data_IF_570571656249
#
_entry.id   IF_570571656249
#
_cell.length_a   1.000
_cell.length_b   1.000
_cell.length_c   1.000
_cell.angle_alpha   90.00
_cell.angle_beta   90.00
_cell.angle_gamma   90.00
#
_symmetry.space_group_name_H-M   'P 1'
#
loop_
_entity.id
_entity.type
_entity.pdbx_description
1 polymer ?
#
# COMPACT_ATOMS: atom_id res chain seq x y z
N UNK A 1 19.09 15.15 -24.32
CA UNK A 1 19.38 13.67 -22.99
C UNK A 1 17.42 13.80 -22.86
N UNK A 2 16.92 14.77 -22.87
CA UNK A 2 15.12 15.10 -22.97
C UNK A 2 14.99 14.36 -24.27
N UNK A 3 15.22 14.21 -25.69
CA UNK A 3 15.02 13.53 -26.58
C UNK A 3 15.09 11.83 -26.51
N UNK A 4 16.36 11.82 -25.78
CA UNK A 4 16.85 10.43 -25.97
C UNK A 4 15.89 9.85 -24.52
N UNK A 5 15.35 10.81 -23.50
CA UNK A 5 14.37 9.73 -22.86
C UNK A 5 13.16 9.70 -23.82
N UNK A 6 12.34 11.04 -24.15
CA UNK A 6 11.17 10.78 -24.38
C UNK A 6 10.94 9.38 -25.59
N UNK A 7 12.22 9.24 -26.38
CA UNK A 7 12.18 8.26 -27.23
C UNK A 7 12.55 6.17 -26.47
N UNK A 8 12.90 6.63 -25.78
CA UNK A 8 12.79 5.89 -24.36
C UNK A 8 11.43 5.22 -23.61
N UNK A 9 10.64 6.53 -23.40
CA UNK A 9 9.43 6.33 -22.66
C UNK A 9 8.34 5.84 -23.52
N UNK A 10 8.70 5.60 -25.04
CA UNK A 10 7.25 4.88 -25.92
C UNK A 10 7.87 2.75 -25.34
N UNK A 11 8.81 2.57 -24.87
CA UNK A 11 8.98 1.32 -24.21
C UNK A 11 9.13 0.56 -25.15
N UNK A 12 9.07 0.66 -26.77
CA UNK A 12 9.87 -0.23 -27.23
C UNK A 12 11.16 -0.37 -27.95
N UNK A 13 11.87 0.58 -27.63
CA UNK A 13 13.60 0.69 -27.82
C UNK A 13 14.21 0.31 -26.29
N UNK A 14 15.38 -0.54 -26.49
CA UNK A 14 16.57 -0.86 -25.35
C UNK A 14 16.95 -0.16 -24.96
N UNK A 15 17.47 0.93 -26.63
CA UNK A 15 18.77 1.59 -26.18
C UNK A 15 18.61 2.65 -27.56
N UNK A 16 18.93 4.00 -27.20
CA UNK A 16 18.92 4.85 -28.47
C UNK A 16 20.11 6.32 -27.54
N UNK A 17 20.93 6.20 -28.87
CA UNK A 17 22.06 7.52 -29.02
C UNK A 17 21.58 8.26 -29.92
N UNK A 18 21.87 9.41 -29.89
CA UNK A 18 21.79 10.61 -30.63
C UNK A 18 23.39 11.27 -30.21
N UNK A 19 23.16 10.95 -31.86
CA UNK A 19 24.58 11.83 -32.56
C UNK A 19 24.81 13.02 -33.20
N UNK A 20 25.58 13.91 -32.88
CA UNK A 20 25.74 15.14 -33.90
C UNK A 20 26.23 14.65 -35.15
N UNK A 21 25.99 14.39 -36.07
CA UNK A 21 25.97 13.90 -37.39
C UNK A 21 27.42 15.19 -38.54
N UNK A 22 28.15 15.87 -37.67
CA UNK A 22 29.08 16.95 -38.12
C UNK A 22 29.77 16.28 -39.15
N UNK A 23 29.51 17.00 -40.59
CA UNK A 23 30.59 16.83 -41.64
C UNK A 23 32.05 17.90 -41.39
N UNK A 24 32.80 17.18 -41.68
CA UNK A 24 34.35 18.04 -41.39
C UNK A 24 34.29 19.17 -41.64
N UNK A 25 33.93 20.02 -42.29
CA UNK A 25 33.70 21.23 -42.63
C UNK A 25 33.08 21.94 -41.73
N UNK A 26 32.27 21.45 -40.89
CA UNK A 26 30.95 21.96 -39.99
C UNK A 26 30.92 23.23 -39.62
N UNK A 27 31.75 24.17 -39.37
CA UNK A 27 32.17 25.65 -39.22
C UNK A 27 30.81 26.41 -40.04
N UNK A 28 30.28 25.88 -40.79
CA UNK A 28 29.61 27.11 -42.16
C UNK A 28 28.15 26.16 -42.39
N UNK A 29 27.96 25.37 -41.82
CA UNK A 29 26.88 24.32 -41.29
C UNK A 29 25.45 25.02 -40.88
N UNK A 30 24.47 25.47 -41.91
CA UNK A 30 23.25 26.28 -41.30
C UNK A 30 22.20 25.07 -40.99
N UNK A 31 22.46 23.42 -40.93
CA UNK A 31 21.85 23.21 -40.50
C UNK A 31 22.30 21.31 -39.88
N UNK A 32 22.36 20.97 -38.58
CA UNK A 32 22.91 20.11 -37.96
C UNK A 32 22.30 18.85 -38.15
N UNK A 33 22.84 18.01 -39.04
CA UNK A 33 21.93 16.38 -38.98
C UNK A 33 22.28 16.20 -37.78
N UNK A 34 21.37 15.19 -37.08
CA UNK A 34 20.90 14.38 -36.24
C UNK A 34 20.65 13.13 -36.24
N UNK A 35 21.70 12.24 -36.37
CA UNK A 35 21.73 10.58 -36.38
C UNK A 35 21.19 10.10 -34.63
N UNK A 36 20.04 9.47 -35.32
CA UNK A 36 19.32 8.35 -33.92
C UNK A 36 20.05 6.99 -34.40
N UNK A 37 20.26 6.57 -33.26
CA UNK A 37 20.38 5.04 -33.06
C UNK A 37 19.62 4.44 -32.29
N UNK A 38 18.38 3.39 -32.80
CA UNK A 38 17.68 3.02 -31.94
C UNK A 38 18.31 0.91 -32.08
N UNK A 39 17.72 0.62 -30.56
CA UNK A 39 17.35 -0.75 -30.88
C UNK A 39 16.20 -1.09 -30.05
N UNK A 40 15.74 -1.81 -31.36
CA UNK A 40 14.60 -2.80 -30.71
C UNK A 40 14.28 -3.65 -29.50
N UNK A 41 13.45 -3.14 -28.39
CA UNK A 41 13.33 -4.27 -27.52
C UNK A 41 12.58 -5.50 -27.53
N UNK A 42 12.15 -6.34 -26.82
CA UNK A 42 11.86 -7.26 -26.92
C UNK A 42 10.24 -6.72 -26.68
N UNK A 43 9.33 -7.19 -27.71
CA UNK A 43 8.21 -5.94 -27.84
C UNK A 43 7.00 -7.45 -27.13
N UNK A 44 7.28 -8.80 -26.86
CA UNK A 44 6.52 -9.56 -26.53
C UNK A 44 6.99 -9.89 -25.30
N UNK A 45 6.35 -9.85 -23.86
CA UNK A 45 7.26 -10.96 -23.05
C UNK A 45 5.66 -11.68 -21.97
N UNK A 46 6.31 -12.96 -21.69
CA UNK A 46 5.51 -13.55 -20.89
C UNK A 46 6.37 -14.38 -19.09
N UNK A 47 5.73 -13.66 -18.25
CA UNK A 47 6.38 -13.76 -17.10
C UNK A 47 5.23 -14.49 -16.18
N UNK A 48 5.65 -16.00 -15.82
CA UNK A 48 5.67 -16.91 -15.06
C UNK A 48 6.57 -17.13 -13.66
N UNK A 49 5.90 -17.21 -12.21
CA UNK A 49 6.20 -16.96 -10.76
C UNK A 49 5.54 -17.63 -10.15
N UNK A 50 5.75 -17.74 -9.10
CA UNK A 50 4.94 -17.99 -7.82
C UNK A 50 5.25 -17.48 -6.46
N UNK A 51 4.96 -17.45 -5.45
CA UNK A 51 5.21 -17.23 -3.56
C UNK A 51 4.21 -18.24 -3.04
N UNK A 52 5.48 -17.65 -2.07
CA UNK A 52 4.41 -17.75 -0.20
C UNK A 52 4.80 -16.76 0.38
N UNK A 53 3.55 -15.97 0.66
CA UNK A 53 3.79 -14.91 1.85
C UNK A 53 3.28 -15.71 3.19
N UNK A 54 3.70 -15.37 3.88
CA UNK A 54 3.54 -15.55 5.41
C UNK A 54 3.76 -14.58 6.50
N UNK A 55 2.66 -13.77 7.09
CA UNK A 55 2.83 -12.77 7.85
C UNK A 55 2.06 -12.91 9.35
N UNK A 56 1.79 -11.59 10.35
CA UNK A 56 0.67 -11.82 11.29
C UNK A 56 -0.56 -11.87 11.00
N UNK A 57 -1.28 -11.82 9.58
CA UNK A 57 -2.44 -11.76 8.89
C UNK A 57 -2.96 -13.53 8.20
N UNK A 58 -1.96 -14.08 7.99
CA UNK A 58 -2.26 -14.62 6.79
C UNK A 58 -0.59 -15.58 6.34
N UNK A 59 -1.13 -16.77 5.95
CA UNK A 59 -0.25 -17.24 5.12
C UNK A 59 -0.47 -17.95 3.95
N UNK A 60 -0.39 -17.54 2.76
CA UNK A 60 -0.58 -17.54 1.38
C UNK A 60 0.27 -18.30 0.16
N UNK A 61 -0.72 -18.89 -0.88
CA UNK A 61 0.35 -19.41 -1.54
C UNK A 61 -0.35 -19.02 -2.88
N UNK A 62 0.53 -18.29 -3.75
CA UNK A 62 0.08 -17.54 -5.22
C UNK A 62 1.23 -18.11 -6.49
N UNK A 63 0.68 -18.16 -7.83
CA UNK A 63 1.43 -17.64 -8.50
C UNK A 63 0.94 -16.35 -9.52
N UNK A 64 1.47 -16.37 -10.53
CA UNK A 64 1.86 -14.92 -11.20
C UNK A 64 2.14 -15.33 -12.21
N UNK A 65 0.65 -15.28 -13.56
CA UNK A 65 1.25 -15.01 -15.01
C UNK A 65 1.13 -13.56 -15.80
N UNK A 66 2.19 -13.14 -16.22
CA UNK A 66 1.54 -11.84 -16.83
C UNK A 66 2.17 -12.11 -18.41
N UNK A 67 1.38 -11.15 -19.36
CA UNK A 67 1.93 -11.09 -20.87
C UNK A 67 1.71 -9.57 -20.88
N UNK A 68 2.88 -9.45 -21.98
CA UNK A 68 3.10 -7.76 -22.22
C UNK A 68 3.22 -7.75 -23.44
N UNK A 69 2.55 -7.04 -24.34
CA UNK A 69 3.04 -6.82 -25.87
C UNK A 69 3.23 -5.23 -25.49
N UNK A 70 4.25 -4.87 -25.89
CA UNK A 70 5.04 -3.46 -26.45
C UNK A 70 4.27 -2.41 -27.49
N UNK A 71 4.09 -3.06 -28.26
CA UNK A 71 3.62 -2.48 -29.22
C UNK A 71 2.16 -3.11 -30.26
N UNK A 72 0.73 -3.40 -29.28
CA UNK A 72 -0.30 -3.92 -29.44
C UNK A 72 -0.74 -3.05 -30.47
N UNK A 73 -1.62 -3.66 -30.97
CA UNK A 73 -2.56 -3.10 -32.63
C UNK A 73 -1.33 -2.02 -33.13
N UNK A 74 -0.13 -2.12 -32.81
CA UNK A 74 0.80 -0.93 -33.58
C UNK A 74 0.65 0.48 -33.12
N UNK A 75 1.72 1.41 -33.19
CA UNK A 75 1.19 2.61 -32.82
C UNK A 75 2.21 2.55 -31.60
N UNK A 76 3.02 1.94 -30.83
CA UNK A 76 3.50 1.84 -29.96
C UNK A 76 2.99 2.02 -28.73
N UNK A 77 1.57 1.15 -28.93
CA UNK A 77 1.20 0.40 -27.73
C UNK A 77 1.51 -0.09 -27.00
N UNK A 78 1.33 0.05 -25.83
CA UNK A 78 1.64 -0.56 -24.24
C UNK A 78 0.53 -1.42 -23.99
N UNK A 79 0.22 -3.52 -23.69
CA UNK A 79 -0.75 -3.66 -23.13
C UNK A 79 0.04 -4.99 -22.43
N UNK A 80 -0.68 -4.59 -21.05
CA UNK A 80 0.21 -5.73 -20.23
C UNK A 80 -1.28 -6.14 -19.75
N UNK A 81 -1.28 -7.72 -19.40
CA UNK A 81 -1.95 -8.59 -18.45
C UNK A 81 -1.50 -9.42 -17.74
N UNK A 82 -1.87 -9.37 -16.43
CA UNK A 82 -1.37 -10.16 -15.49
C UNK A 82 -2.47 -10.72 -14.34
N UNK A 83 -2.49 -12.00 -13.99
CA UNK A 83 -3.24 -12.97 -13.06
C UNK A 83 -2.55 -13.36 -11.84
N UNK A 84 -2.96 -13.26 -10.78
CA UNK A 84 -2.42 -13.53 -9.69
C UNK A 84 -3.22 -14.94 -8.89
N UNK A 85 -3.65 -16.29 -9.23
CA UNK A 85 -4.28 -16.65 -8.36
C UNK A 85 -3.76 -17.14 -7.16
N UNK A 86 -4.45 -17.36 -6.12
CA UNK A 86 -4.16 -17.97 -4.43
C UNK A 86 -4.93 -18.30 -3.78
N UNK A 87 -4.63 -19.06 -2.59
CA UNK A 87 -4.93 -19.67 -1.81
C UNK A 87 -4.24 -19.38 -0.20
N UNK A 88 -5.29 -18.78 0.79
CA UNK A 88 -4.77 -18.55 1.66
C UNK A 88 -5.39 -19.60 2.43
N UNK A 89 -4.23 -19.61 3.63
CA UNK A 89 -4.20 -21.24 4.25
C UNK A 89 -4.45 -20.86 5.64
N UNK A 90 -5.96 -20.67 5.89
CA UNK A 90 -6.64 -20.31 7.15
C UNK A 90 -6.58 -21.65 8.19
N UNK A 91 -6.53 -21.73 9.45
CA UNK A 91 -5.92 -19.83 10.11
C UNK A 91 -4.28 -19.65 10.40
N UNK A 92 -3.81 -20.22 9.25
CA UNK A 92 -2.26 -20.45 9.26
C UNK A 92 -2.07 -18.71 9.29
N UNK A 93 -1.05 -18.42 10.33
CA UNK A 93 0.02 -17.41 10.31
C UNK A 93 0.90 -17.47 11.47
N UNK A 94 2.03 -16.25 11.27
CA UNK A 94 2.68 -15.95 12.32
C UNK A 94 2.15 -14.85 13.71
N UNK A 95 3.11 -15.34 15.08
CA UNK A 95 3.16 -16.83 15.57
C UNK A 95 2.85 -18.23 15.52
N UNK A 96 1.34 -17.97 15.33
CA UNK A 96 0.99 -19.30 15.52
C UNK A 96 0.79 -20.51 14.05
N UNK A 97 1.56 -20.58 13.84
CA UNK A 97 1.54 -21.74 12.65
C UNK A 97 0.57 -22.89 12.94
N UNK A 98 -0.56 -22.27 13.19
CA UNK A 98 -1.50 -23.74 13.04
C UNK A 98 -1.89 -24.78 11.69
N UNK A 99 -2.22 -25.51 11.84
CA UNK A 99 -2.35 -26.03 10.68
C UNK A 99 -3.65 -25.73 9.74
N UNK A 100 -3.52 -25.45 8.50
CA UNK A 100 -4.63 -24.62 7.83
C UNK A 100 -6.27 -25.65 8.03
N UNK A 101 -7.08 -25.10 8.39
CA UNK A 101 -8.76 -26.01 8.32
C UNK A 101 -9.28 -25.26 7.16
N UNK A 102 -9.18 -24.15 6.30
CA UNK A 102 -9.65 -23.70 5.59
C UNK A 102 -8.70 -23.67 4.35
N UNK A 103 -8.87 -23.63 2.90
CA UNK A 103 -8.45 -23.04 1.61
C UNK A 103 -9.26 -21.95 1.43
N UNK A 104 -9.19 -20.55 1.14
CA UNK A 104 -9.30 -19.19 1.08
C UNK A 104 -8.94 -18.87 -0.46
N UNK A 105 -9.91 -18.86 -1.19
CA UNK A 105 -9.49 -18.75 -2.71
C UNK A 105 -8.86 -17.34 -2.93
N UNK A 106 -8.03 -16.34 -3.26
CA UNK A 106 -7.93 -15.02 -4.10
C UNK A 106 -7.15 -15.10 -4.65
N UNK A 107 -7.77 -13.81 -5.68
CA UNK A 107 -7.10 -13.61 -6.69
C UNK A 107 -6.82 -12.43 -7.22
N UNK A 108 -6.03 -12.08 -8.01
CA UNK A 108 -6.06 -10.22 -8.85
C UNK A 108 -5.65 -10.84 -10.26
N UNK A 109 -6.67 -10.57 -11.46
CA UNK A 109 -7.11 -10.11 -12.32
C UNK A 109 -6.00 -8.57 -12.83
N UNK A 110 -5.45 -7.80 -13.35
CA UNK A 110 -4.94 -6.76 -13.82
C UNK A 110 -4.78 -6.15 -15.08
N UNK A 111 -5.01 -5.81 -15.97
CA UNK A 111 -4.67 -5.13 -17.07
C UNK A 111 -4.31 -3.72 -17.35
N UNK A 112 -3.40 -3.34 -17.87
CA UNK A 112 -2.94 -2.03 -18.33
C UNK A 112 -2.98 -1.65 -20.07
N UNK A 113 -3.11 -0.57 -20.54
CA UNK A 113 -3.22 0.15 -21.53
C UNK A 113 -2.79 1.09 -22.05
N UNK A 114 -1.44 1.83 -22.41
CA UNK A 114 -1.11 2.85 -22.08
C UNK A 114 -0.94 3.20 -23.84
N UNK A 115 -0.91 4.47 -23.91
CA UNK A 115 -1.14 4.87 -25.43
C UNK A 115 0.18 6.14 -24.87
N UNK A 116 1.01 5.66 -25.73
CA UNK A 116 2.01 7.01 -25.84
C UNK A 116 2.20 8.27 -26.53
N UNK A 117 2.12 9.62 -26.42
CA UNK A 117 2.10 10.56 -27.39
C UNK A 117 0.55 10.43 -27.68
N UNK A 118 -0.21 10.57 -26.54
CA UNK A 118 -1.73 10.23 -26.77
C UNK A 118 -2.33 11.94 -27.27
N UNK A 119 -2.26 12.61 -26.33
CA UNK A 119 -2.17 14.47 -26.80
C UNK A 119 -1.33 15.16 -27.90
N UNK A 120 0.02 14.46 -27.24
CA UNK A 120 1.08 15.44 -27.23
C UNK A 120 2.39 14.84 -26.96
N UNK A 121 3.16 14.46 -27.82
CA UNK A 121 4.81 13.40 -27.60
C UNK A 121 4.82 13.43 -26.47
N UNK A 122 4.60 13.48 -25.36
CA UNK A 122 5.35 13.52 -23.88
C UNK A 122 3.82 13.25 -22.88
N UNK A 123 2.96 13.04 -23.45
CA UNK A 123 1.77 12.74 -22.65
C UNK A 123 1.26 11.32 -23.16
N UNK A 124 1.21 10.60 -21.70
CA UNK A 124 0.68 9.18 -21.88
C UNK A 124 -1.00 8.97 -21.22
N UNK A 125 -1.71 8.54 -22.42
CA UNK A 125 -3.15 8.11 -22.12
C UNK A 125 -2.88 6.40 -21.26
N UNK A 126 -3.19 6.17 -20.07
CA UNK A 126 -3.66 5.44 -19.76
C UNK A 126 -4.78 4.62 -19.39
N UNK A 127 -5.24 3.14 -19.73
CA UNK A 127 -6.61 2.75 -18.83
C UNK A 127 -6.15 1.66 -17.94
N UNK A 128 -6.75 1.57 -16.95
CA UNK A 128 -6.54 0.43 -16.25
C UNK A 128 -8.12 -0.41 -15.76
N UNK A 129 -7.73 -1.61 -16.09
CA UNK A 129 -8.43 -2.42 -14.91
C UNK A 129 -7.94 -3.70 -14.11
N UNK A 130 -8.41 -3.78 -13.16
CA UNK A 130 -8.10 -5.05 -12.33
C UNK A 130 -9.96 -5.23 -11.56
N UNK A 131 -9.57 -6.77 -11.54
CA UNK A 131 -10.70 -7.46 -10.57
C UNK A 131 -9.91 -7.98 -9.63
N UNK A 132 -10.57 -8.26 -8.19
CA UNK A 132 -9.96 -9.05 -7.27
C UNK A 132 -10.89 -9.17 -7.03
N UNK A 133 -10.76 -10.86 -5.82
CA UNK A 133 -11.12 -11.44 -4.34
C UNK A 133 -10.29 -11.63 -3.37
N UNK A 134 -10.86 -11.45 -2.38
CA UNK A 134 -9.86 -11.78 -1.16
C UNK A 134 -10.46 -11.80 -0.06
N UNK A 135 -10.00 -12.25 1.29
CA UNK A 135 -10.60 -12.22 2.81
C UNK A 135 -10.18 -11.02 3.26
N UNK A 136 -11.06 -10.79 3.54
CA UNK A 136 -11.15 -9.45 4.93
C UNK A 136 -10.16 -9.84 6.04
N UNK A 137 -9.39 -9.62 5.96
CA UNK A 137 -8.33 -10.17 7.90
C UNK A 137 -8.04 -8.98 8.48
N UNK A 138 -9.11 -8.48 9.82
CA UNK A 138 -8.97 -7.19 10.39
C UNK A 138 -7.43 -7.82 11.57
N UNK A 139 -7.82 -8.67 11.98
CA UNK A 139 -6.60 -9.42 13.49
C UNK A 139 -6.50 -10.54 13.05
N UNK A 140 -5.30 -10.85 13.83
CA UNK A 140 -4.76 -11.95 13.86
C UNK A 140 -5.50 -12.82 14.92
N UNK A 141 -5.91 -12.27 16.31
CA UNK A 141 -6.58 -12.61 17.56
C UNK A 141 -8.61 -13.00 17.13
N UNK A 142 -8.71 -13.15 16.09
CA UNK A 142 -10.54 -13.93 15.54
C UNK A 142 -10.14 -14.93 16.12
N UNK A 143 -11.47 -15.34 17.10
CA UNK A 143 -11.41 -17.16 17.11
C UNK A 143 -11.51 -17.87 15.75
N UNK A 144 -11.46 -19.30 15.79
CA UNK A 144 -11.42 -19.88 14.44
C UNK A 144 -12.88 -19.85 13.89
N UNK A 145 -13.85 -19.48 14.91
CA UNK A 145 -15.18 -20.09 14.40
C UNK A 145 -15.98 -18.60 13.54
N UNK A 146 -14.96 -17.42 14.07
CA UNK A 146 -15.85 -15.90 13.27
C UNK A 146 -16.02 -16.21 11.93
N UNK A 147 -16.82 -15.16 11.48
CA UNK A 147 -16.90 -15.06 10.60
C UNK A 147 -15.88 -14.37 9.38
N UNK A 148 -15.85 -15.19 8.78
CA UNK A 148 -14.66 -14.90 7.68
C UNK A 148 -15.19 -14.13 6.08
N UNK A 149 -15.17 -12.87 6.30
CA UNK A 149 -15.86 -12.07 5.21
C UNK A 149 -14.61 -11.81 4.15
N UNK A 150 -15.29 -11.48 2.80
CA UNK A 150 -14.41 -11.33 1.81
C UNK A 150 -14.84 -9.95 1.21
N UNK A 151 -14.01 -9.64 0.06
CA UNK A 151 -14.55 -8.51 -0.63
C UNK A 151 -14.18 -8.89 -2.71
N UNK A 152 -14.96 -9.06 -3.28
CA UNK A 152 -15.11 -8.88 -4.76
C UNK A 152 -14.78 -7.23 -5.36
N UNK A 153 -13.42 -6.92 -5.40
CA UNK A 153 -13.60 -5.80 -5.75
C UNK A 153 -13.37 -5.64 -7.69
N UNK A 154 -14.24 -4.90 -8.51
CA UNK A 154 -13.67 -4.47 -9.40
C UNK A 154 -13.23 -2.48 -9.99
N UNK A 155 -12.19 -2.20 -9.76
CA UNK A 155 -11.86 -0.95 -10.01
C UNK A 155 -11.29 -1.04 -11.64
N UNK A 156 -11.59 0.29 -12.16
CA UNK A 156 -11.07 0.69 -13.46
C UNK A 156 -10.90 2.56 -13.12
N UNK A 157 -9.68 2.45 -14.04
CA UNK A 157 -9.56 3.98 -14.17
C UNK A 157 -8.58 4.51 -15.21
N UNK A 158 -9.07 5.70 -15.67
CA UNK A 158 -8.66 6.41 -16.89
C UNK A 158 -7.85 7.58 -16.90
N UNK A 159 -6.68 7.50 -16.91
CA UNK A 159 -6.13 9.21 -16.71
C UNK A 159 -4.86 9.49 -18.23
N UNK A 160 -3.99 10.84 -18.09
CA UNK A 160 -2.87 10.97 -18.01
C UNK A 160 -1.86 10.95 -17.58
N UNK A 161 -1.05 10.72 -17.69
CA UNK A 161 0.81 11.10 -17.16
C UNK A 161 1.80 11.04 -18.11
N UNK A 162 2.40 12.25 -17.38
CA UNK A 162 3.75 13.12 -17.93
C UNK A 162 4.42 13.39 -17.23
N UNK A 163 5.72 13.08 -17.59
CA UNK A 163 7.24 13.18 -17.05
C UNK A 163 7.61 15.12 -17.79
N UNK A 164 8.04 15.45 -16.60
CA UNK A 164 8.81 16.44 -16.80
C UNK A 164 10.22 16.24 -16.35
N UNK A 165 11.22 16.00 -16.85
CA UNK A 165 12.66 15.41 -16.25
C UNK A 165 12.35 14.54 -14.93
N UNK A 166 12.59 15.42 -13.98
CA UNK A 166 12.26 14.30 -12.34
C UNK A 166 11.46 14.08 -11.97
N UNK A 167 10.06 15.38 -12.56
CA UNK A 167 8.95 15.19 -12.08
C UNK A 167 7.92 14.58 -13.06
N UNK A 168 7.04 13.51 -12.63
CA UNK A 168 6.14 12.74 -13.38
C UNK A 168 4.57 13.30 -12.64
N UNK A 169 3.81 13.75 -13.43
CA UNK A 169 2.55 14.04 -13.00
C UNK A 169 1.33 12.83 -13.80
N UNK A 170 0.65 11.94 -12.63
CA UNK A 170 -0.72 11.46 -13.07
C UNK A 170 -1.81 12.22 -12.69
N UNK A 171 -2.85 12.40 -13.57
CA UNK A 171 -4.36 12.77 -13.06
C UNK A 171 -5.31 11.68 -13.78
N UNK A 172 -6.05 10.76 -13.10
CA UNK A 172 -6.88 9.77 -13.52
C UNK A 172 -8.10 10.22 -12.57
N UNK A 173 -9.20 9.55 -13.20
CA UNK A 173 -10.30 9.03 -12.65
C UNK A 173 -10.30 7.20 -12.58
N UNK A 174 -10.55 7.06 -11.08
CA UNK A 174 -10.75 5.85 -10.49
C UNK A 174 -12.04 5.40 -10.34
N UNK A 175 -13.11 4.59 -10.65
CA UNK A 175 -13.99 3.82 -10.20
C UNK A 175 -13.76 2.66 -9.66
N UNK A 176 -14.39 2.08 -8.45
CA UNK A 176 -13.82 1.09 -7.68
C UNK A 176 -15.33 0.57 -7.17
N UNK A 177 -15.68 -0.44 -7.18
CA UNK A 177 -16.98 -1.09 -6.85
C UNK A 177 -16.29 -2.48 -5.50
N UNK A 178 -16.85 -2.81 -4.58
CA UNK A 178 -16.64 -3.43 -3.40
C UNK A 178 -17.61 -4.16 -3.00
N UNK A 179 -17.84 -5.71 -3.34
CA UNK A 179 -19.17 -6.12 -3.28
C UNK A 179 -18.89 -7.18 -2.17
N UNK A 180 -19.44 -7.18 -0.81
CA UNK A 180 -18.74 -8.52 0.32
C UNK A 180 -19.44 -9.64 -0.30
N UNK A 181 -18.59 -10.30 0.76
CA UNK A 181 -19.75 -12.20 0.47
C UNK A 181 -18.97 -12.74 1.64
N UNK A 182 -19.35 -13.94 1.77
CA UNK A 182 -18.47 -14.96 2.89
C UNK A 182 -18.09 -16.15 2.72
N UNK A 183 -16.91 -16.18 3.39
CA UNK A 183 -15.73 -17.34 3.16
C UNK A 183 -16.35 -18.54 4.19
N UNK A 184 -16.70 -18.34 5.45
CA UNK A 184 -17.63 -18.50 6.49
C UNK A 184 -18.30 -18.10 7.47
N UNK A 185 -19.18 -18.79 7.84
CA UNK A 185 -20.33 -17.71 8.64
C UNK A 185 -21.42 -17.44 7.67
N UNK A 186 -22.23 -16.27 8.09
CA UNK A 186 -23.30 -15.45 7.46
C UNK A 186 -23.00 -14.22 7.11
N UNK A 187 -23.27 -13.88 6.06
CA UNK A 187 -23.43 -12.41 5.80
C UNK A 187 -23.62 -11.70 6.39
N UNK A 188 -23.19 -10.51 7.39
CA UNK A 188 -24.49 -9.28 8.04
C UNK A 188 -25.40 -8.85 6.90
N UNK A 189 -26.51 -8.34 7.06
CA UNK A 189 -27.51 -8.10 6.28
C UNK A 189 -26.87 -6.69 6.14
N UNK A 190 -26.99 -5.91 7.15
CA UNK A 190 -26.35 -4.26 6.62
C UNK A 190 -25.13 -4.38 5.85
N UNK A 191 -24.40 -5.32 5.55
CA UNK A 191 -23.23 -5.02 3.92
C UNK A 191 -23.80 -4.91 3.18
N UNK A 192 -23.23 -4.03 2.42
CA UNK A 192 -23.72 -3.46 1.27
C UNK A 192 -22.95 -3.37 0.08
N UNK A 193 -23.01 -3.47 -1.04
CA UNK A 193 -21.88 -2.94 -2.03
C UNK A 193 -21.49 -1.73 -2.17
N UNK A 194 -20.08 -1.52 -1.97
CA UNK A 194 -19.66 0.35 -2.06
C UNK A 194 -19.67 0.50 -2.78
N UNK A 195 -19.70 1.38 -3.53
CA UNK A 195 -18.93 2.13 -4.93
C UNK A 195 -18.28 3.60 -4.40
N UNK A 196 -16.85 3.83 -4.72
CA UNK A 196 -16.64 4.57 -4.78
C UNK A 196 -16.04 5.20 -6.19
N UNK A 197 -16.06 6.64 -6.36
CA UNK A 197 -15.73 7.18 -7.74
C UNK A 197 -14.44 8.72 -7.55
N UNK A 198 -13.62 8.34 -7.48
CA UNK A 198 -12.67 9.81 -7.66
C UNK A 198 -11.73 9.90 -8.13
N UNK A 199 -11.60 11.23 -8.98
CA UNK A 199 -10.47 11.77 -9.47
C UNK A 199 -9.41 11.40 -8.70
N UNK A 200 -8.11 11.68 -9.42
CA UNK A 200 -6.58 11.34 -8.67
C UNK A 200 -5.85 12.34 -8.79
N UNK A 201 -4.87 13.01 -8.53
CA UNK A 201 -3.71 13.79 -8.81
C UNK A 201 -2.49 13.37 -8.47
N UNK A 202 -1.65 12.71 -9.33
CA UNK A 202 -0.25 11.75 -8.13
C UNK A 202 0.79 12.93 -8.94
N UNK A 203 1.61 13.26 -7.89
CA UNK A 203 2.78 14.27 -8.12
C UNK A 203 4.24 13.27 -7.49
N UNK A 204 5.41 12.82 -8.68
CA UNK A 204 6.41 12.37 -8.14
C UNK A 204 7.07 12.54 -8.75
N UNK A 205 8.33 13.59 -7.52
CA UNK A 205 9.71 14.10 -8.12
C UNK A 205 10.63 13.35 -7.39
N UNK A 206 11.84 12.58 -8.38
CA UNK A 206 12.61 11.60 -7.94
C UNK A 206 13.96 12.38 -8.23
N UNK A 207 14.50 12.42 -7.26
CA UNK A 207 16.18 13.37 -7.28
C UNK A 207 17.04 12.77 -6.66
N UNK A 208 16.71 11.15 -7.10
CA UNK A 208 17.85 10.08 -6.05
C UNK A 208 18.82 9.50 -7.57
N UNK A 209 19.82 9.25 -7.37
CA UNK A 209 21.03 8.58 -8.11
C UNK A 209 20.57 7.28 -8.52
N UNK A 210 19.91 6.28 -7.86
CA UNK A 210 19.12 5.22 -8.55
C UNK A 210 17.87 5.00 -7.92
N UNK A 211 16.79 4.35 -8.53
CA UNK A 211 15.65 4.08 -8.25
C UNK A 211 15.26 3.05 -7.28
N UNK A 212 15.81 1.96 -8.02
CA UNK A 212 16.22 0.64 -6.95
C UNK A 212 16.45 0.52 -5.59
N UNK A 213 17.61 1.25 -5.23
CA UNK A 213 18.82 0.70 -4.04
C UNK A 213 19.02 2.63 -4.41
N UNK A 214 18.45 3.75 -3.40
CA UNK A 214 19.29 4.79 -3.60
C UNK A 214 20.09 4.96 -2.60
N UNK A 215 20.84 6.04 -2.90
CA UNK A 215 21.98 6.07 -1.92
C UNK A 215 22.16 7.53 -1.79
N UNK A 216 21.77 8.67 -2.47
CA UNK A 216 22.32 9.75 -2.48
C UNK A 216 20.53 10.63 -2.85
N UNK A 217 20.54 11.79 -2.62
CA UNK A 217 19.20 12.45 -3.13
C UNK A 217 17.74 11.98 -2.31
N UNK A 218 17.38 12.90 -2.76
CA UNK A 218 15.44 12.94 -2.60
C UNK A 218 14.60 12.53 -3.14
N UNK A 219 13.02 12.10 -3.26
CA UNK A 219 12.35 11.58 -3.48
C UNK A 219 11.30 12.34 -2.69
N UNK A 220 9.78 12.85 -2.97
CA UNK A 220 9.23 13.44 -2.93
C UNK A 220 7.77 12.93 -3.68
N UNK A 221 6.45 12.42 -2.88
CA UNK A 221 5.64 11.61 -3.34
C UNK A 221 4.44 12.32 -3.01
N UNK A 222 3.42 12.67 -3.68
CA UNK A 222 1.97 13.95 -3.11
C UNK A 222 0.93 13.21 -3.92
N UNK A 223 -0.18 13.30 -3.38
CA UNK A 223 -1.56 12.33 -3.84
C UNK A 223 -2.64 13.25 -3.35
N UNK A 224 -3.75 13.80 -4.14
CA UNK A 224 -4.95 14.20 -3.31
C UNK A 224 -5.94 13.30 -4.47
N UNK A 225 -6.91 12.53 -3.93
CA UNK A 225 -7.80 12.18 -4.08
C UNK A 225 -9.14 12.67 -3.48
N UNK A 226 -10.45 13.02 -4.47
CA UNK A 226 -11.96 13.67 -4.31
C UNK A 226 -12.56 12.97 -4.12
N UNK A 227 -13.22 11.98 -3.48
CA UNK A 227 -14.28 11.12 -3.90
C UNK A 227 -15.60 11.62 -3.54
N UNK A 228 -16.75 10.84 -4.86
CA UNK A 228 -17.80 11.89 -4.28
C UNK A 228 -18.48 12.54 -5.79
N UNK A 229 -17.58 12.01 -7.22
CA UNK A 229 -18.44 12.22 -8.28
C UNK A 229 -18.76 10.99 -8.46
N UNK A 230 -20.29 10.97 -8.12
CA UNK A 230 -20.71 9.60 -8.45
C UNK A 230 -20.87 8.17 -7.08
N UNK A 231 -21.43 7.69 -6.93
CA UNK A 231 -20.92 6.34 -5.85
C UNK A 231 -21.38 6.74 -4.31
N UNK A 232 -21.01 6.00 -3.49
CA UNK A 232 -21.47 6.00 -2.10
C UNK A 232 -20.62 7.01 -1.57
N UNK A 233 -19.69 6.89 -1.51
CA UNK A 233 -17.89 7.53 -0.87
C UNK A 233 -18.17 8.69 -1.32
N UNK A 234 -18.33 10.12 -0.57
CA UNK A 234 -17.59 11.15 -0.17
C UNK A 234 -16.73 11.46 0.47
N UNK A 235 -15.43 11.85 0.15
CA UNK A 235 -14.07 12.14 0.89
C UNK A 235 -13.37 13.03 -0.06
N UNK A 236 -12.27 13.63 0.73
CA UNK A 236 -11.21 14.49 0.58
C UNK A 236 -9.68 13.54 1.16
N UNK A 237 -9.25 12.63 0.47
CA UNK A 237 -7.55 12.14 0.60
C UNK A 237 -6.66 13.10 0.28
N UNK A 238 -5.56 13.32 1.10
CA UNK A 238 -4.50 14.21 1.02
C UNK A 238 -3.19 13.46 1.22
N UNK A 239 -1.82 12.97 0.80
CA UNK A 239 -1.20 12.44 0.94
C UNK A 239 0.14 13.29 0.71
N UNK A 240 1.17 12.79 1.42
CA UNK A 240 2.53 13.31 1.36
C UNK A 240 3.78 12.43 1.55
N UNK A 241 4.56 11.65 0.91
CA UNK A 241 5.65 11.04 1.61
C UNK A 241 7.27 11.56 0.86
N UNK A 242 8.14 11.85 1.84
CA UNK A 242 8.68 12.17 1.55
C UNK A 242 10.26 11.48 2.07
N UNK A 243 11.26 10.90 1.15
CA UNK A 243 12.61 10.40 1.50
C UNK A 243 13.96 10.85 1.24
N UNK A 244 14.65 10.60 1.98
CA UNK A 244 15.88 11.39 2.03
C UNK A 244 16.99 10.27 1.94
N UNK A 245 18.06 10.44 1.04
CA UNK A 245 19.47 9.51 1.28
C UNK A 245 20.03 10.06 1.05
N UNK A 246 21.53 9.93 1.97
CA UNK A 246 22.69 10.91 2.21
C UNK A 246 23.96 9.83 2.76
N UNK A 247 24.23 9.59 1.61
CA UNK A 247 25.84 9.44 1.54
C UNK A 247 26.72 9.34 3.12
N UNK A 248 26.80 8.25 4.07
CA UNK A 248 27.97 8.26 5.18
C UNK A 248 29.40 7.76 4.64
N UNK A 249 29.77 8.48 3.82
CA UNK A 249 31.08 8.13 3.33
C UNK A 249 31.09 6.89 2.21
N UNK A 250 31.74 6.30 2.25
CA UNK A 250 31.97 5.27 0.87
C UNK A 250 30.91 3.95 0.73
N UNK A 251 30.46 3.46 1.68
CA UNK A 251 29.54 2.06 2.20
C UNK A 251 28.30 2.08 2.86
N UNK A 252 28.12 3.39 3.29
CA UNK A 252 27.41 3.91 4.50
C UNK A 252 26.10 4.48 4.11
N UNK A 253 24.85 4.22 3.89
CA UNK A 253 23.95 5.60 3.40
C UNK A 253 22.78 5.74 4.24
N UNK A 254 22.64 6.88 4.94
CA UNK A 254 21.42 7.04 5.95
C UNK A 254 19.95 7.13 5.38
N UNK A 255 19.48 6.42 5.11
CA UNK A 255 17.65 6.41 4.65
C UNK A 255 16.78 7.47 5.11
N UNK A 256 16.15 8.30 5.22
CA UNK A 256 15.03 8.80 6.04
C UNK A 256 13.75 8.82 4.94
N UNK A 257 12.42 8.59 5.79
CA UNK A 257 11.57 9.10 5.32
C UNK A 257 10.49 9.63 5.84
N UNK A 258 9.12 10.55 5.60
CA UNK A 258 8.48 11.06 6.53
C UNK A 258 7.05 10.97 5.29
N UNK A 259 6.01 10.36 5.82
CA UNK A 259 4.52 10.29 5.30
C UNK A 259 3.76 10.50 6.30
N UNK A 260 2.73 11.60 5.78
CA UNK A 260 1.45 11.92 6.23
C UNK A 260 0.59 11.77 5.08
N UNK A 261 -0.86 11.53 5.68
CA UNK A 261 -1.85 11.10 4.90
C UNK A 261 -3.41 12.04 5.72
N UNK A 262 -4.53 12.78 5.13
CA UNK A 262 -5.27 13.41 5.61
C UNK A 262 -6.18 12.54 5.20
N UNK A 263 -7.64 11.74 5.80
CA UNK A 263 -8.58 11.66 5.14
C UNK A 263 -9.72 12.81 6.04
N UNK A 264 -10.65 13.14 4.90
CA UNK A 264 -11.71 14.10 5.27
C UNK A 264 -13.28 13.02 4.83
N UNK A 265 -13.42 12.73 5.46
CA UNK A 265 -15.15 11.53 5.32
C UNK A 265 -16.07 12.96 5.29
N UNK A 266 -17.01 13.11 4.33
CA UNK A 266 -18.52 13.81 4.45
C UNK A 266 -19.42 13.79 4.63
N UNK A 267 -19.73 12.05 4.24
CA UNK A 267 -21.26 11.09 4.46
C UNK A 267 -20.84 9.95 5.18
N UNK A 268 -19.39 9.49 5.85
CA UNK A 268 -19.13 8.52 6.24
C UNK A 268 -17.70 8.39 7.45
N UNK A 269 -17.70 7.75 8.81
CA UNK A 269 -16.73 7.47 9.99
C UNK A 269 -16.78 8.58 11.17
N UNK A 270 -18.16 9.00 11.34
CA UNK A 270 -18.55 9.40 12.34
C UNK A 270 -18.86 8.53 13.82
N UNK A 271 -18.94 7.46 13.13
CA UNK A 271 -18.83 6.61 14.67
C UNK A 271 -17.44 5.95 14.80
N UNK A 272 -16.17 6.12 13.90
CA UNK A 272 -15.10 5.72 14.31
C UNK A 272 -14.65 6.45 15.55
N UNK A 273 -14.39 7.62 16.18
CA UNK A 273 -14.28 8.27 17.38
C UNK A 273 -14.79 7.78 18.66
N UNK A 274 -16.02 7.91 18.89
CA UNK A 274 -16.88 7.01 19.64
C UNK A 274 -16.67 5.82 20.20
N UNK A 275 -16.64 5.12 19.21
CA UNK A 275 -16.26 3.42 19.10
C UNK A 275 -14.59 3.52 19.81
N UNK A 276 -13.95 3.79 19.07
CA UNK A 276 -12.75 4.03 20.18
C UNK A 276 -12.50 4.46 21.32
N UNK A 277 -13.46 5.11 21.61
CA UNK A 277 -13.14 5.85 22.73
C UNK A 277 -13.84 4.99 24.21
N UNK A 278 -15.55 5.01 23.56
CA UNK A 278 -16.59 4.47 24.47
C UNK A 278 -16.63 2.95 23.97
N UNK A 279 -16.58 2.43 22.94
CA UNK A 279 -17.35 1.36 22.23
C UNK A 279 -18.75 1.56 21.80
N UNK A 280 -19.32 2.68 21.98
CA UNK A 280 -20.29 2.52 21.16
C UNK A 280 -20.77 4.07 20.25
N UNK A 281 -20.98 3.72 19.05
CA UNK A 281 -21.10 4.61 18.03
C UNK A 281 -22.06 6.13 18.26
N UNK A 282 -22.17 6.40 19.46
CA UNK A 282 -23.26 7.58 19.80
C UNK A 282 -24.31 7.76 18.77
N UNK A 283 -25.58 7.65 19.19
CA UNK A 283 -26.63 8.10 18.18
C UNK A 283 -26.60 7.62 16.68
N UNK A 284 -25.65 6.90 16.19
CA UNK A 284 -26.04 6.05 15.00
C UNK A 284 -27.00 4.61 14.61
N UNK A 285 -27.88 4.41 13.75
CA UNK A 285 -28.14 3.58 13.58
C UNK A 285 -27.39 1.89 13.59
N UNK A 286 -27.57 0.97 13.66
CA UNK A 286 -26.84 -0.44 13.23
C UNK A 286 -26.38 -0.27 11.59
N UNK A 287 -27.22 -0.04 10.83
CA UNK A 287 -26.96 0.18 10.14
C UNK A 287 -25.76 1.27 9.26
N UNK A 288 -26.24 2.16 9.63
CA UNK A 288 -25.17 3.72 9.76
C UNK A 288 -23.52 3.06 10.05
N UNK A 289 -23.09 2.49 11.13
CA UNK A 289 -21.98 1.89 11.85
C UNK A 289 -21.85 0.91 11.15
N UNK A 290 -22.61 -0.17 10.49
CA UNK A 290 -21.70 -0.81 10.16
C UNK A 290 -21.56 -0.30 8.27
N UNK A 291 -21.72 0.07 7.93
CA UNK A 291 -22.04 0.95 7.09
C UNK A 291 -20.63 2.16 6.67
N UNK A 292 -20.29 2.59 8.04
CA UNK A 292 -19.27 3.47 8.40
C UNK A 292 -17.80 2.51 8.59
N UNK A 293 -18.55 1.25 9.28
CA UNK A 293 -17.01 0.19 9.59
C UNK A 293 -16.55 -0.13 8.43
N UNK A 294 -17.72 -0.64 7.29
CA UNK A 294 -17.17 -0.77 5.96
C UNK A 294 -16.54 0.03 5.07
N UNK A 295 -16.62 1.19 4.90
CA UNK A 295 -16.25 1.74 4.10
C UNK A 295 -14.94 2.78 5.12
N UNK A 296 -14.65 2.52 6.34
CA UNK A 296 -13.65 2.71 6.60
C UNK A 296 -12.69 1.82 7.03
N UNK A 297 -12.97 0.41 6.54
CA UNK A 297 -12.31 -0.65 6.53
C UNK A 297 -11.78 -0.50 4.84
N UNK A 298 -12.30 -0.06 3.63
CA UNK A 298 -11.53 0.41 2.42
C UNK A 298 -11.16 1.47 2.24
N UNK A 299 -11.18 2.88 2.98
CA UNK A 299 -10.89 3.66 2.76
C UNK A 299 -10.16 4.42 4.09
N UNK A 300 -10.35 4.19 5.26
CA UNK A 300 -9.22 4.78 6.61
C UNK A 300 -7.79 4.31 6.15
N UNK A 301 -7.21 4.99 6.87
CA UNK A 301 -5.81 5.09 7.07
C UNK A 301 -5.76 4.36 8.22
N UNK A 302 -4.49 3.37 8.39
CA UNK A 302 -3.96 2.23 8.90
C UNK A 302 -2.54 2.63 9.21
N UNK A 303 -1.96 2.15 9.85
CA UNK A 303 -0.33 2.14 9.66
C UNK A 303 0.05 0.76 10.75
N UNK A 304 1.47 0.19 10.45
CA UNK A 304 2.19 -0.91 11.12
C UNK A 304 2.08 -1.91 9.96
N UNK A 305 2.81 -2.63 10.34
CA UNK A 305 3.68 -3.76 8.88
C UNK A 305 5.44 -3.20 8.41
N UNK A 306 5.39 -3.98 7.03
CA UNK A 306 6.71 -4.36 6.63
C UNK A 306 7.04 -3.00 5.71
N UNK A 307 6.10 -1.99 5.44
CA UNK A 307 6.20 -0.57 3.92
C UNK A 307 5.81 0.37 5.36
N UNK A 308 6.22 0.08 6.95
CA UNK A 308 5.67 1.55 7.29
C UNK A 308 6.08 1.05 8.61
N UNK A 309 5.62 1.03 10.08
CA UNK A 309 5.95 0.65 11.20
C UNK A 309 6.51 -1.02 11.34
N UNK A 310 7.76 -1.13 11.51
CA UNK A 310 8.09 -2.63 11.09
C UNK A 310 8.10 -3.29 12.76
N UNK A 311 7.86 -2.70 13.87
CA UNK A 311 7.95 -3.48 14.97
C UNK A 311 6.72 -3.84 15.36
N UNK A 312 5.53 -3.45 14.58
CA UNK A 312 4.05 -3.96 14.62
C UNK A 312 3.57 -4.40 13.86
N UNK A 313 2.38 -5.63 13.77
CA UNK A 313 1.94 -6.20 12.42
C UNK A 313 1.17 -5.20 11.18
N UNK A 314 0.58 -5.70 10.60
CA UNK A 314 0.16 -4.99 9.58
C UNK A 314 -1.36 -4.20 10.23
N UNK A 315 -1.43 -3.35 10.23
CA UNK A 315 -2.74 -1.98 10.63
C UNK A 315 -3.00 -2.40 11.99
N UNK A 316 -1.76 -2.62 13.01
CA UNK A 316 -2.13 -2.76 14.18
C UNK A 316 -2.11 -1.42 14.86
N UNK A 317 -1.36 -0.12 14.33
CA UNK A 317 -1.23 1.49 14.63
C UNK A 317 -2.75 1.83 14.25
N UNK A 318 -3.30 2.40 15.38
CA UNK A 318 -4.11 3.47 14.92
C UNK A 318 -5.33 2.77 16.23
N UNK A 319 -6.55 3.44 15.94
CA UNK A 319 -7.69 3.85 16.38
C UNK A 319 -8.29 1.92 16.28
N UNK A 320 -8.92 1.23 17.76
CA UNK A 320 -9.27 -0.33 17.75
C UNK A 320 -10.94 0.03 18.23
N UNK A 321 -11.36 -1.13 18.31
CA UNK A 321 -12.71 -1.20 18.75
C UNK A 321 -13.63 -1.87 18.22
N UNK A 322 -15.05 -2.06 18.24
CA UNK A 322 -15.82 -3.01 17.99
C UNK A 322 -16.56 -2.45 16.56
N UNK A 323 -16.06 -3.94 15.62
CA UNK A 323 -16.57 -3.36 14.19
C UNK A 323 -17.52 -4.55 14.49
N UNK A 324 -18.65 -3.80 13.76
CA UNK A 324 -20.08 -4.68 14.08
C UNK A 324 -20.63 -5.95 13.38
N UNK A 325 -20.06 -5.99 12.00
CA UNK A 325 -20.62 -7.15 10.98
C UNK A 325 -19.14 -8.41 11.77
N UNK A 326 -18.59 -8.16 12.53
CA UNK A 326 -17.30 -9.07 13.55
C UNK A 326 -17.67 -9.60 14.57
N UNK A 327 -18.57 -8.55 15.49
CA UNK A 327 -19.25 -8.39 16.90
C UNK A 327 -20.18 -9.22 17.19
N UNK A 328 -20.30 -10.31 17.82
CA UNK A 328 -21.44 -11.16 18.48
C UNK A 328 -22.27 -10.29 18.95
N UNK A 329 -23.48 -10.44 18.99
CA UNK A 329 -24.84 -9.81 20.16
C UNK A 329 -24.89 -7.91 19.51
N UNK A 330 -23.81 -7.22 18.79
CA UNK A 330 -23.97 -6.24 18.72
C UNK A 330 -25.60 -5.98 17.33
N UNK A 331 -26.39 -5.25 18.41
CA UNK A 331 -27.90 -4.70 18.00
C UNK A 331 -27.77 -3.38 18.36
N UNK A 332 -28.21 -2.85 17.44
CA UNK A 332 -29.26 -1.31 17.78
C UNK A 332 -28.04 -0.69 18.37
N UNK A 333 -27.08 -0.38 18.68
CA UNK A 333 -26.34 0.50 19.53
C UNK A 333 -26.24 0.26 20.95
N UNK A 334 -26.10 -1.24 21.02
CA UNK A 334 -26.56 -1.77 22.42
C UNK A 334 -25.01 -2.95 21.95
N UNK A 335 -24.14 -3.18 22.82
CA UNK A 335 -23.23 -4.33 22.98
C UNK A 335 -23.94 -5.51 23.46
N UNK A 336 -23.45 -6.65 23.15
CA UNK A 336 -23.60 -7.80 23.89
C UNK A 336 -22.87 -7.51 25.40
N UNK A 337 -23.08 -8.31 26.21
CA UNK A 337 -22.00 -8.00 27.47
C UNK A 337 -20.83 -8.61 27.32
N UNK A 338 -20.13 -10.00 26.49
CA UNK A 338 -19.04 -10.09 25.94
C UNK A 338 -17.80 -8.95 25.42
N UNK A 339 -18.67 -8.24 24.37
CA UNK A 339 -17.61 -6.73 23.80
C UNK A 339 -17.86 -5.86 24.48
N UNK A 340 -18.91 -5.43 25.91
CA UNK A 340 -18.89 -4.53 26.27
C UNK A 340 -17.99 -4.12 27.05
N UNK A 341 -17.09 -4.56 26.97
CA UNK A 341 -15.55 -3.95 27.55
C UNK A 341 -14.01 -4.17 26.42
N UNK A 342 -13.66 -2.71 26.62
CA UNK A 342 -12.19 -2.74 26.26
C UNK A 342 -11.76 -2.89 27.87
N UNK A 343 -12.03 -4.06 28.51
CA UNK A 343 -11.10 -4.64 29.46
C UNK A 343 -10.47 -5.27 29.27
N UNK A 344 -9.38 -5.69 30.00
CA UNK A 344 -8.73 -6.87 30.01
C UNK A 344 -9.30 -8.40 29.95
N UNK A 345 -9.62 -8.86 29.06
CA UNK A 345 -10.00 -10.29 28.54
C UNK A 345 -11.25 -9.87 28.19
N UNK A 346 -11.78 -8.89 27.40
CA UNK A 346 -12.75 -8.52 26.26
C UNK A 346 -12.35 -9.88 25.20
N UNK A 347 -13.43 -9.97 23.94
CA UNK A 347 -13.10 -11.05 22.72
C UNK A 347 -12.07 -10.26 21.89
N UNK A 348 -11.43 -10.93 21.28
CA UNK A 348 -10.47 -10.43 20.41
C UNK A 348 -11.50 -10.03 19.18
N UNK A 349 -12.44 -10.86 18.84
CA UNK A 349 -13.16 -9.69 17.47
C UNK A 349 -14.08 -8.37 17.82
N UNK A 350 -13.72 -7.86 19.48
CA UNK A 350 -14.07 -6.77 19.76
C UNK A 350 -13.35 -5.67 19.91
N UNK A 351 -12.00 -6.21 19.55
CA UNK A 351 -10.71 -5.05 19.30
C UNK A 351 -10.04 -4.79 18.25
N UNK A 352 -10.78 -4.64 17.05
CA UNK A 352 -10.30 -4.52 15.72
C UNK A 352 -9.70 -3.17 15.46
N UNK A 353 -9.11 -3.20 14.09
CA UNK A 353 -8.65 -1.91 13.82
C UNK A 353 -9.51 -1.47 13.17
N UNK A 354 -9.90 0.06 13.62
CA UNK A 354 -10.78 0.93 13.22
C UNK A 354 -11.02 1.82 11.67
N UNK A 355 -9.65 1.87 11.27
CA UNK A 355 -8.85 3.27 11.00
C UNK A 355 -9.22 4.61 10.88
N UNK A 356 -8.13 5.42 10.95
CA UNK A 356 -8.14 6.61 11.05
C UNK A 356 -8.09 7.38 9.86
N UNK A 357 -8.39 9.39 10.47
CA UNK A 357 -8.25 10.02 9.64
C UNK A 357 -6.70 10.76 9.47
N UNK A 358 -6.43 10.67 10.58
CA UNK A 358 -4.84 11.50 10.63
C UNK A 358 -3.51 11.00 10.64
N UNK A 359 -2.91 10.06 9.58
CA UNK A 359 -1.47 9.22 9.19
C UNK A 359 -0.22 10.14 9.63
N UNK A 360 0.47 10.16 10.68
CA UNK A 360 1.84 10.24 10.41
C UNK A 360 3.20 9.41 10.73
N UNK A 361 4.04 9.01 9.86
CA UNK A 361 5.18 8.01 9.74
C UNK A 361 6.53 8.85 9.70
N UNK A 362 7.14 8.39 10.40
CA UNK A 362 8.68 8.34 9.82
C UNK A 362 9.70 7.49 10.59
N UNK A 363 10.89 7.26 9.61
CA UNK A 363 11.42 5.85 9.04
C UNK A 363 12.87 6.98 9.26
N UNK A 364 13.89 5.94 9.99
CA UNK A 364 15.61 5.89 9.70
C UNK A 364 16.04 5.14 9.41
N UNK A 365 17.11 4.83 8.72
CA UNK A 365 17.75 3.60 8.69
C UNK A 365 19.09 4.07 8.22
N UNK A 366 19.53 3.08 8.79
CA UNK A 366 21.39 2.94 8.40
C UNK A 366 21.60 1.76 7.80
N UNK A 367 22.03 1.50 6.62
CA UNK A 367 22.34 0.87 5.20
C UNK A 367 23.85 0.80 5.15
N UNK A 368 24.42 -0.49 5.76
CA UNK A 368 25.94 -1.17 5.24
C UNK A 368 25.92 -2.20 4.64
N UNK A 369 27.07 -2.56 3.94
CA UNK A 369 27.25 -3.66 3.18
C UNK A 369 28.12 -4.45 4.00
N UNK A 370 27.70 -5.81 4.19
CA UNK A 370 28.03 -6.99 5.01
C UNK A 370 29.68 -7.78 4.23
N UNK A 371 28.84 -8.60 3.19
CA UNK A 371 29.91 -9.42 2.62
C UNK A 371 29.47 -9.47 1.23
N UNK A 372 29.53 -9.60 0.22
CA UNK A 372 29.24 -9.93 -1.53
C UNK A 372 28.03 -9.11 -1.56
N UNK A 373 26.61 -10.03 -1.73
CA UNK A 373 25.47 -9.62 -1.76
C UNK A 373 24.56 -9.67 -0.77
N UNK A 374 25.42 -9.46 0.17
CA UNK A 374 24.81 -9.12 1.62
C UNK A 374 24.81 -8.17 1.69
N UNK A 375 23.92 -7.30 2.92
CA UNK A 375 23.74 -5.57 3.19
C UNK A 375 22.95 -6.26 4.58
N UNK A 376 23.14 -5.11 5.49
CA UNK A 376 22.62 -4.76 7.06
C UNK A 376 21.51 -3.59 6.97
N UNK A 377 20.60 -3.81 7.81
CA UNK A 377 19.92 -2.28 8.20
C UNK A 377 19.78 -2.23 9.44
N UNK A 378 20.22 -0.90 10.62
CA UNK A 378 19.49 -0.69 11.56
C UNK A 378 18.93 0.10 10.79
N UNK A 379 17.70 0.46 11.63
CA UNK A 379 16.44 0.98 11.03
C UNK A 379 15.35 1.42 12.75
N UNK A 380 15.09 2.62 12.83
CA UNK A 380 14.11 3.23 13.93
C UNK A 380 12.32 2.90 13.25
N UNK A 381 11.17 3.20 13.61
CA UNK A 381 10.68 3.62 13.06
C UNK A 381 9.57 4.49 14.00
N UNK A 382 8.63 5.32 13.72
CA UNK A 382 7.99 5.79 14.11
C UNK A 382 6.63 5.86 13.51
N UNK A 383 5.19 5.74 14.42
CA UNK A 383 4.15 6.21 13.54
C UNK A 383 3.00 6.46 14.23
N UNK A 384 1.55 6.90 14.07
CA UNK A 384 0.43 7.01 14.91
C UNK A 384 -0.50 7.57 14.02
N UNK A 385 -1.87 6.63 14.22
CA UNK A 385 -2.87 6.83 13.32
C UNK A 385 -4.50 7.58 14.45
N UNK A 386 -4.73 9.02 14.02
CA UNK A 386 -5.63 9.45 15.03
C UNK A 386 -7.05 9.17 14.48
N UNK A 387 -7.98 9.06 15.34
CA UNK A 387 -9.37 9.09 15.12
C UNK A 387 -9.92 10.05 14.45
N UNK A 388 -9.47 11.02 14.66
CA UNK A 388 -9.80 12.48 14.82
C UNK A 388 -9.07 13.02 13.52
N UNK A 389 -9.81 14.02 12.44
CA UNK A 389 -9.55 14.39 10.90
C UNK A 389 -8.37 15.78 11.50
N UNK A 390 -6.91 16.03 10.85
CA UNK A 390 -5.99 16.91 11.58
C UNK A 390 -6.12 16.87 12.48
N UNK A 391 -5.70 15.71 13.69
CA UNK A 391 -5.32 15.71 14.25
C UNK A 391 -3.71 14.58 15.13
N UNK A 392 -2.73 15.51 14.49
CA UNK A 392 -1.31 14.67 15.16
C UNK A 392 -1.30 14.77 16.61
N UNK A 393 -0.80 13.45 16.60
CA UNK A 393 -0.62 12.73 18.23
C UNK A 393 0.90 12.54 18.23
N UNK A 394 1.82 13.83 18.17
CA UNK A 394 3.36 13.65 18.40
C UNK A 394 3.77 13.12 19.80
N UNK A 395 2.63 13.04 20.64
CA UNK A 395 2.73 12.88 22.47
C UNK A 395 2.51 11.22 22.28
N UNK A 396 1.95 10.31 21.62
CA UNK A 396 1.78 9.36 21.14
C UNK A 396 2.07 8.32 20.35
N UNK A 397 3.74 8.70 20.17
CA UNK A 397 4.68 7.89 18.97
C UNK A 397 4.06 6.16 19.36
N UNK A 398 3.98 5.43 18.28
CA UNK A 398 4.43 3.84 18.22
C UNK A 398 5.62 3.70 17.66
N UNK A 399 6.49 3.89 18.85
CA UNK A 399 7.74 3.56 18.09
C UNK A 399 8.49 1.93 18.03
N UNK A 400 9.43 1.79 17.29
CA UNK A 400 10.36 0.47 16.98
C UNK A 400 11.68 0.87 16.97
N UNK A 401 12.30 -0.22 17.19
CA UNK A 401 13.62 -0.03 16.49
C UNK A 401 14.11 -1.87 16.32
N UNK A 402 15.27 -1.74 15.04
CA UNK A 402 15.01 -2.95 14.49
C UNK A 402 16.30 -3.37 13.22
N UNK A 403 16.51 -4.59 12.90
CA UNK A 403 17.47 -4.85 12.15
C UNK A 403 16.96 -5.62 11.20
N UNK A 404 17.85 -5.41 9.53
CA UNK A 404 17.29 -6.00 8.60
C UNK A 404 18.49 -6.57 7.85
N UNK A 405 18.27 -7.70 7.35
CA UNK A 405 19.66 -8.59 6.50
C UNK A 405 18.61 -7.77 4.83
N UNK A 406 19.50 -8.01 4.07
CA UNK A 406 19.09 -7.62 2.55
C UNK A 406 20.21 -8.70 1.67
N UNK A 407 19.62 -9.30 0.53
CA UNK A 407 20.48 -9.65 -0.10
C UNK A 407 20.18 -9.27 -1.87
N UNK A 408 20.73 -9.03 -2.30
CA UNK A 408 21.00 -8.45 -3.50
C UNK A 408 20.89 -9.60 -4.91
N UNK A 409 19.58 -8.82 -5.47
CA UNK A 409 19.06 -9.83 -6.77
C UNK A 409 18.90 -9.00 -7.90
N UNK A 410 19.06 -9.71 -9.01
CA UNK A 410 18.37 -8.55 -10.24
C UNK A 410 17.29 -7.57 -10.22
N UNK A 411 16.22 -8.25 -9.39
CA UNK A 411 15.06 -7.84 -9.37
C UNK A 411 14.75 -6.91 -8.08
N UNK A 412 16.00 -6.69 -7.29
CA UNK A 412 16.28 -5.89 -5.90
C UNK A 412 16.11 -6.31 -4.97
N UNK A 413 16.44 -6.30 -3.62
CA UNK A 413 17.18 -6.77 -2.99
C UNK A 413 15.71 -7.42 -2.28
N UNK A 414 16.02 -8.82 -1.63
CA UNK A 414 15.32 -9.30 -0.92
C UNK A 414 15.84 -9.03 0.63
N UNK A 415 14.50 -8.76 1.45
CA UNK A 415 14.88 -8.37 2.76
C UNK A 415 14.17 -9.27 3.50
N UNK A 416 15.06 -9.28 5.07
CA UNK A 416 14.32 -9.75 6.54
C UNK A 416 14.46 -8.87 7.24
N UNK A 417 13.09 -8.02 7.66
CA UNK A 417 13.45 -7.36 9.03
C UNK A 417 12.46 -7.64 10.07
N UNK A 418 13.92 -7.69 11.32
CA UNK A 418 13.00 -7.65 12.64
C UNK A 418 13.27 -6.40 13.35
N UNK A 419 11.45 -6.04 13.78
CA UNK A 419 11.55 -4.70 14.61
C UNK A 419 10.86 -5.39 15.71
N UNK A 420 11.68 -4.69 17.00
CA UNK A 420 11.41 -4.54 18.17
C UNK A 420 10.29 -3.17 18.77
N UNK A 421 9.25 -3.52 19.24
CA UNK A 421 8.76 -2.58 19.28
C UNK A 421 8.79 -1.71 20.81
N UNK A 422 8.67 -0.27 21.43
CA UNK A 422 9.57 -0.26 22.56
C UNK A 422 8.43 0.43 23.22
N UNK A 423 7.96 -0.72 24.40
CA UNK A 423 7.29 -0.75 25.28
C UNK A 423 7.28 1.26 26.09
N UNK A 424 6.03 1.19 26.68
CA UNK A 424 5.72 2.21 27.45
C UNK A 424 6.44 3.71 27.28
N UNK A 425 6.82 3.84 25.93
CA UNK A 425 6.61 5.17 25.06
C UNK A 425 5.13 5.67 25.20
N UNK A 426 4.68 5.10 24.71
CA UNK A 426 2.81 6.00 24.51
C UNK A 426 2.90 6.37 26.00
N UNK A 427 1.34 7.23 26.14
CA UNK A 427 0.92 7.71 26.74
C UNK A 427 0.13 6.44 27.77
N UNK A 428 0.22 6.20 28.59
CA UNK A 428 -0.93 5.07 29.61
C UNK A 428 -2.22 4.66 28.53
N UNK A 429 -1.88 3.78 28.20
CA UNK A 429 -3.65 2.76 27.49
C UNK A 429 -4.36 4.14 26.90
N UNK A 430 -4.40 4.46 25.62
CA UNK A 430 -5.31 5.73 25.42
C UNK A 430 -6.66 4.44 25.08
N UNK A 431 -7.43 4.43 25.60
CA UNK A 431 -8.93 3.95 25.32
C UNK A 431 -9.27 3.48 23.98
N UNK A 432 -8.44 3.68 22.79
CA UNK A 432 -7.94 3.54 21.53
C UNK A 432 -7.12 3.14 20.78
N UNK A 433 -6.47 2.31 21.85
CA UNK A 433 -5.08 1.72 21.12
C UNK A 433 -6.12 -0.29 21.75
N UNK A 434 -5.57 -1.09 20.76
CA UNK A 434 -5.79 -2.32 20.71
C UNK A 434 -4.86 -2.74 21.75
N UNK A 435 -4.83 -4.25 21.89
CA UNK A 435 -3.89 -5.16 22.64
C UNK A 435 -2.95 -5.35 21.71
N UNK A 436 -1.62 -5.28 22.04
CA UNK A 436 -0.80 -5.98 21.17
C UNK A 436 -0.15 -6.68 21.00
N UNK A 437 -0.02 -7.00 19.34
CA UNK A 437 0.38 -8.52 19.03
C UNK A 437 1.86 -8.79 19.44
N UNK A 438 2.38 -10.33 19.96
CA UNK A 438 3.49 -10.65 20.47
C UNK A 438 3.91 -11.68 19.41
N UNK A 439 5.48 -11.75 19.28
CA UNK A 439 5.91 -12.93 18.30
C UNK A 439 6.51 -13.69 19.76
N UNK A 440 6.25 -15.32 19.85
CA UNK A 440 6.75 -15.75 20.56
C UNK A 440 6.78 -15.29 22.39
N UNK A 441 5.50 -14.63 22.15
CA UNK A 441 5.47 -13.48 23.86
C UNK A 441 6.67 -12.49 23.71
N UNK A 442 7.60 -12.19 22.79
CA UNK A 442 7.98 -10.78 22.96
C UNK A 442 6.88 -9.71 21.86
N UNK A 443 7.46 -8.39 21.88
CA UNK A 443 7.00 -7.10 21.12
C UNK A 443 7.98 -7.31 19.99
N UNK A 444 8.02 -8.26 19.25
CA UNK A 444 9.10 -8.09 17.95
C UNK A 444 7.90 -8.61 16.88
N UNK A 445 8.21 -8.42 15.45
CA UNK A 445 7.08 -8.10 14.68
C UNK A 445 8.57 -8.53 13.12
N UNK A 446 8.36 -9.51 12.62
CA UNK A 446 9.41 -10.15 11.38
C UNK A 446 8.54 -9.98 10.13
N UNK A 447 9.44 -9.58 9.51
CA UNK A 447 8.49 -9.59 8.06
C UNK A 447 9.50 -9.99 6.93
N UNK A 448 9.37 -10.22 5.87
CA UNK A 448 10.06 -10.45 4.47
C UNK A 448 9.21 -9.86 3.81
N UNK A 449 10.05 -9.03 2.63
CA UNK A 449 9.68 -8.54 1.59
C UNK A 449 10.86 -8.50 0.54
N UNK A 450 10.79 -7.87 -0.90
CA UNK A 450 11.58 -7.58 -1.75
C UNK A 450 11.01 -5.97 -2.24
N UNK A 451 12.35 -5.43 -2.13
CA UNK A 451 12.84 -4.26 -2.55
C UNK A 451 13.40 -3.63 -1.44
N UNK A 452 13.63 -1.90 -1.10
CA UNK A 452 14.37 -1.40 0.14
C UNK A 452 12.78 -1.07 0.82
N UNK A 453 12.83 -0.75 2.10
CA UNK A 453 11.54 -0.30 2.55
C UNK A 453 10.84 0.25 2.59
N UNK A 454 11.38 1.79 1.91
CA UNK A 454 10.88 2.82 1.44
C UNK A 454 12.14 3.54 0.47
#
# INVERSE_FOLDING_TARGET
>A
EEARQAVLELGVFSSVTIEKDLPPDAAQAAVVPIRVKVEVAKLRSVRLGGGVELDSLKADVHLTAGWEDRNFLGGFRNFMIEAAPGVVLYPTRLPSLKPPRRLLPEGRLRSEFRQPGFIEARTSGVIRAQGSIYPLLLSSDLPADAPVLGYRELRGSAGLERTFGHLSASLSHTVQQNTPFTYVGALDPDLVPILASYPELTLDLELTDQRLKPHEGVGVRSSVQVAGVGGDVRDAKVGADVRGYIPLGRKLTLATRANTTLLFPANYGDTVEPVAMTGNPANASRADWVRDSEIMSLRGLFAGGPGSNRGYAQREIGPHGIVPFYAPGVTSNKLDQDCATTLPGAASNCDLPLGGFTLWEASVELRFPISGPFSGALFTDAADVAPAKVRYRFNRPHLSAGLGLRYDTPVGPVRLDAGYRIPHLQAPAAPDEGTPITTFGLPVAISFGIGEAF
#
